data_IF_375597297241
#
_entry.id   IF_375597297241
#
_cell.length_a   1.000
_cell.length_b   1.000
_cell.length_c   1.000
_cell.angle_alpha   90.00
_cell.angle_beta   90.00
_cell.angle_gamma   90.00
#
_symmetry.space_group_name_H-M   'P 1'
#
loop_
_entity.id
_entity.type
_entity.pdbx_description
1 polymer ?
#
# COMPACT_ATOMS: atom_id res chain seq x y z
N UNK A 1 -16.93 -4.41 -29.49
CA UNK A 1 -17.20 -5.67 -28.63
C UNK A 1 -18.26 -5.58 -28.12
N UNK A 2 -19.07 -6.16 -27.97
CA UNK A 2 -20.23 -5.66 -26.37
C UNK A 2 -20.30 -5.22 -25.25
N UNK A 3 -20.69 -4.41 -25.12
CA UNK A 3 -19.91 -3.16 -23.76
C UNK A 3 -20.19 -4.39 -22.63
N UNK A 4 -20.93 -5.23 -22.33
CA UNK A 4 -20.88 -6.01 -21.41
C UNK A 4 -20.11 -7.19 -21.22
N UNK A 5 -19.40 -7.32 -21.86
CA UNK A 5 -18.01 -8.22 -21.96
C UNK A 5 -16.57 -7.18 -21.46
N UNK A 6 -16.85 -6.15 -21.80
CA UNK A 6 -16.18 -5.26 -21.31
C UNK A 6 -16.26 -4.72 -20.07
N UNK A 7 -17.15 -4.94 -19.38
CA UNK A 7 -17.33 -4.65 -18.00
C UNK A 7 -17.04 -5.89 -17.26
N UNK A 8 -17.01 -7.09 -17.61
CA UNK A 8 -16.03 -8.33 -17.23
C UNK A 8 -14.96 -8.52 -17.01
N UNK A 9 -13.93 -8.14 -17.88
CA UNK A 9 -12.42 -7.34 -17.78
C UNK A 9 -12.09 -6.05 -17.68
N UNK A 10 -11.25 -6.17 -16.40
CA UNK A 10 -10.55 -5.03 -15.80
C UNK A 10 -9.79 -4.16 -17.25
N UNK A 11 -9.85 -2.77 -17.05
CA UNK A 11 -8.99 -1.97 -17.71
C UNK A 11 -7.02 -1.89 -16.93
N UNK A 12 -7.44 -1.83 -16.03
CA UNK A 12 -5.96 -2.11 -15.38
C UNK A 12 -6.56 -2.75 -13.96
N UNK A 13 -5.59 -3.34 -13.57
CA UNK A 13 -5.02 -4.62 -12.06
C UNK A 13 -4.47 -4.09 -11.26
N UNK A 14 -4.20 -3.75 -10.08
CA UNK A 14 -3.19 -3.55 -9.53
C UNK A 14 -3.19 -4.72 -8.12
N UNK A 15 -1.44 -5.26 -8.07
CA UNK A 15 -2.06 -6.63 -7.12
C UNK A 15 -0.54 -6.26 -6.77
N UNK A 16 -0.94 -6.22 -5.05
CA UNK A 16 0.49 -6.06 -3.69
C UNK A 16 0.53 -7.99 -3.61
N UNK A 17 -0.55 -8.74 -3.88
CA UNK A 17 -0.10 -10.14 -3.77
C UNK A 17 -1.13 -10.55 -4.44
N UNK A 18 -1.27 -12.22 -4.20
CA UNK A 18 -2.67 -13.30 -4.86
C UNK A 18 -3.60 -12.97 -4.18
N UNK A 19 -3.94 -12.30 -3.13
CA UNK A 19 -5.04 -11.82 -2.59
C UNK A 19 -6.07 -10.20 -2.06
N UNK A 20 -4.98 -9.62 -2.47
CA UNK A 20 -4.90 -7.77 -2.65
C UNK A 20 -4.64 -7.35 -3.52
N UNK A 21 -6.22 -7.71 -4.53
CA UNK A 21 -5.88 -7.12 -6.23
C UNK A 21 -7.26 -6.34 -6.18
N UNK A 22 -6.58 -5.08 -6.69
CA UNK A 22 -7.75 -4.28 -7.16
C UNK A 22 -7.82 -3.90 -8.81
N UNK A 23 -8.85 -3.60 -9.06
CA UNK A 23 -9.52 -3.54 -10.51
C UNK A 23 -10.15 -2.39 -11.12
N UNK A 24 -9.54 -2.08 -12.14
CA UNK A 24 -10.60 -0.51 -12.78
C UNK A 24 -11.26 -0.54 -13.74
N UNK A 25 -12.03 -0.36 -14.01
CA UNK A 25 -13.39 -0.94 -14.99
C UNK A 25 -13.43 0.62 -15.58
N UNK A 26 -13.71 0.73 -16.84
CA UNK A 26 -13.96 2.49 -17.21
C UNK A 26 -15.48 2.21 -17.64
N UNK A 27 -15.80 3.36 -16.77
CA UNK A 27 -17.46 3.92 -16.97
C UNK A 27 -17.66 4.12 -18.52
N UNK A 28 -16.70 4.48 -19.70
CA UNK A 28 -16.85 5.07 -20.48
C UNK A 28 -16.13 4.25 -21.57
N UNK A 29 -15.98 3.88 -22.73
CA UNK A 29 -15.09 3.51 -23.82
C UNK A 29 -13.87 4.57 -23.71
N UNK A 30 -12.68 4.63 -24.51
CA UNK A 30 -12.18 6.02 -24.45
C UNK A 30 -12.35 6.31 -26.08
N UNK A 31 -12.72 7.02 -26.71
CA UNK A 31 -13.22 7.60 -27.44
C UNK A 31 -12.03 7.61 -28.64
N UNK A 32 -10.61 8.03 -27.95
CA UNK A 32 -9.27 8.12 -28.53
C UNK A 32 -8.40 7.17 -28.26
N UNK A 33 -8.59 6.41 -27.71
CA UNK A 33 -7.69 5.28 -27.05
C UNK A 33 -6.55 5.70 -26.13
N UNK A 34 -6.87 7.15 -25.72
CA UNK A 34 -5.94 7.39 -24.52
C UNK A 34 -7.00 7.35 -22.87
N UNK A 35 -6.38 6.50 -22.24
CA UNK A 35 -6.79 6.33 -21.06
C UNK A 35 -6.08 6.87 -19.83
N UNK A 36 -7.37 7.82 -19.19
CA UNK A 36 -6.54 8.21 -17.59
C UNK A 36 -7.23 7.87 -16.47
N UNK A 37 -6.43 7.01 -15.27
CA UNK A 37 -6.97 6.10 -14.54
C UNK A 37 -6.64 6.61 -13.27
N UNK A 38 -7.35 7.63 -12.37
CA UNK A 38 -7.48 8.04 -10.94
C UNK A 38 -6.96 6.83 -10.43
N UNK A 39 -5.89 7.18 -9.41
CA UNK A 39 -6.08 6.11 -8.23
C UNK A 39 -6.76 7.21 -7.25
N UNK A 40 -7.52 6.93 -7.05
CA UNK A 40 -8.56 7.31 -5.84
C UNK A 40 -9.56 5.92 -5.79
N UNK A 41 -9.85 5.96 -4.23
CA UNK A 41 -10.34 4.62 -3.68
C UNK A 41 -11.90 4.67 -4.60
N UNK A 42 -12.36 5.29 -4.39
CA UNK A 42 -13.49 5.61 -5.20
C UNK A 42 -13.79 4.99 -6.63
N UNK A 43 -12.68 4.97 -7.52
CA UNK A 43 -12.66 4.16 -8.94
C UNK A 43 -12.41 2.66 -9.16
N UNK A 44 -12.22 1.70 -7.74
CA UNK A 44 -11.13 0.85 -7.80
C UNK A 44 -12.33 -0.02 -7.08
N UNK A 45 -12.09 -1.40 -7.55
CA UNK A 45 -12.62 -2.76 -7.03
C UNK A 45 -12.23 -3.44 -6.48
N UNK A 46 -12.49 -4.48 -5.40
CA UNK A 46 -11.61 -5.61 -5.43
C UNK A 46 -12.24 -7.01 -5.90
N UNK A 47 -10.88 -7.64 -6.66
CA UNK A 47 -11.79 -8.66 -7.50
C UNK A 47 -12.34 -9.67 -6.56
N UNK A 48 -12.05 -9.57 -5.23
CA UNK A 48 -12.54 -11.06 -4.85
C UNK A 48 -13.49 -10.69 -3.89
N UNK A 49 -14.31 -9.29 -3.84
CA UNK A 49 -15.42 -8.63 -3.53
C UNK A 49 -16.02 -7.48 -4.13
N UNK A 50 -16.90 -8.30 -5.24
CA UNK A 50 -17.52 -7.66 -6.60
C UNK A 50 -18.60 -6.70 -6.12
N UNK A 51 -18.98 -7.25 -4.30
CA UNK A 51 -20.24 -6.50 -4.04
C UNK A 51 -19.93 -5.09 -3.63
N UNK A 52 -18.43 -4.68 -3.17
CA UNK A 52 -18.22 -3.64 -3.18
C UNK A 52 -18.02 -2.87 -3.91
N UNK A 53 -18.45 -1.51 -4.37
CA UNK A 53 -18.68 -0.73 -5.28
C UNK A 53 -17.57 -0.17 -5.56
N UNK A 54 -16.53 0.23 -4.56
CA UNK A 54 -15.34 0.42 -4.10
C UNK A 54 -14.26 0.31 -3.18
N UNK A 55 -13.08 0.42 -3.43
CA UNK A 55 -12.55 0.10 -2.11
C UNK A 55 -12.12 0.61 -1.02
N UNK A 56 -11.91 0.45 -0.04
CA UNK A 56 -11.57 1.48 1.20
C UNK A 56 -10.12 2.11 1.25
N UNK A 57 -10.02 3.45 1.63
CA UNK A 57 -9.13 4.36 1.30
C UNK A 57 -7.93 3.51 2.37
N UNK A 58 -7.58 2.40 3.67
CA UNK A 58 -7.15 1.60 3.83
C UNK A 58 -6.43 0.35 3.06
N UNK A 59 -7.57 -0.22 2.01
CA UNK A 59 -7.16 -0.85 1.39
C UNK A 59 -6.38 -0.47 0.00
N UNK A 60 -6.59 0.98 -0.75
CA UNK A 60 -6.05 1.26 -1.66
C UNK A 60 -4.49 2.02 -0.65
N UNK A 61 -4.22 2.04 0.20
CA UNK A 61 -3.38 3.13 0.70
C UNK A 61 -2.20 1.22 0.81
N UNK A 62 -2.90 0.28 1.25
CA UNK A 62 -2.31 -1.10 1.64
C UNK A 62 -1.69 -1.77 0.59
N UNK A 63 -2.35 -1.59 -0.58
CA UNK A 63 -1.84 -2.02 -1.95
C UNK A 63 -0.83 -1.18 -2.75
N UNK A 64 -0.90 0.05 -2.07
CA UNK A 64 -0.22 1.07 -3.09
C UNK A 64 1.09 0.87 -2.21
N UNK A 65 1.42 0.28 -1.09
CA UNK A 65 2.65 0.30 -0.27
C UNK A 65 3.55 -0.65 -0.80
N UNK A 66 3.34 -1.76 -1.15
CA UNK A 66 4.27 -2.39 -2.04
C UNK A 66 3.76 -3.58 -3.27
N UNK A 67 3.68 -2.97 -4.35
CA UNK A 67 2.70 -3.26 -5.31
C UNK A 67 3.71 -4.25 -6.23
N UNK A 68 2.88 -5.25 -6.35
CA UNK A 68 4.37 -6.81 -7.11
C UNK A 68 3.69 -6.74 -8.76
N UNK A 69 2.56 -6.11 -9.05
CA UNK A 69 2.38 -5.91 -10.38
C UNK A 69 1.17 -5.11 -10.68
N UNK A 70 1.24 -4.24 -12.15
CA UNK A 70 0.27 -3.20 -12.73
C UNK A 70 0.21 -3.92 -14.13
N UNK A 71 -0.84 -4.98 -14.18
CA UNK A 71 -1.58 -5.01 -15.45
C UNK A 71 -2.50 -3.99 -16.20
N UNK A 72 -2.87 -4.12 -17.55
CA UNK A 72 -3.29 -3.23 -18.36
C UNK A 72 -3.52 -3.84 -19.30
N UNK A 73 -4.72 -4.10 -19.93
CA UNK A 73 -5.52 -4.38 -20.66
C UNK A 73 -5.02 -3.82 -22.24
N UNK A 74 -4.39 -4.86 -23.02
CA UNK A 74 -3.78 -4.41 -24.20
C UNK A 74 -4.68 -4.52 -25.18
N UNK A 75 -5.86 -5.45 -25.46
CA UNK A 75 -6.76 -5.49 -26.54
C UNK A 75 -8.19 -5.46 -25.97
N UNK A 76 -9.29 -5.33 -26.74
CA UNK A 76 -10.51 -5.28 -26.40
C UNK A 76 -11.12 -6.36 -27.62
N UNK A 77 -10.32 -6.49 -28.92
CA UNK A 77 -10.57 -7.32 -29.49
C UNK A 77 -10.14 -9.15 -29.69
N UNK A 78 -10.60 -9.62 -30.12
CA UNK A 78 -10.81 -11.55 -30.25
C UNK A 78 -9.16 -12.08 -30.72
N UNK A 79 -8.96 -11.21 -31.52
CA UNK A 79 -8.54 -11.68 -33.03
C UNK A 79 -7.50 -9.75 -32.82
N UNK A 80 -6.17 -9.96 -32.90
CA UNK A 80 -5.16 -8.94 -32.76
C UNK A 80 -3.61 -9.46 -33.46
N UNK A 81 -3.22 -8.77 -34.70
CA UNK A 81 -1.99 -9.27 -34.98
C UNK A 81 -1.01 -8.10 -34.15
N UNK A 82 -1.05 -7.71 -33.78
CA UNK A 82 -0.36 -6.49 -32.85
C UNK A 82 -1.01 -5.26 -31.86
N UNK A 83 -0.45 -5.23 -30.70
CA UNK A 83 -0.51 -3.97 -30.13
C UNK A 83 0.45 -3.52 -29.18
N UNK A 84 0.46 -1.85 -29.48
CA UNK A 84 1.41 -1.08 -29.44
C UNK A 84 0.85 -0.18 -27.72
N UNK A 85 1.54 0.13 -26.38
CA UNK A 85 1.44 1.04 -25.80
C UNK A 85 2.10 2.24 -25.87
N UNK A 86 1.75 3.29 -25.68
CA UNK A 86 2.17 4.79 -26.08
C UNK A 86 2.08 5.44 -24.72
N UNK A 87 3.22 6.56 -24.30
CA UNK A 87 3.24 7.29 -23.90
C UNK A 87 2.75 7.42 -21.88
N UNK A 88 2.98 6.00 -21.92
CA UNK A 88 2.51 5.33 -20.40
C UNK A 88 3.42 5.89 -19.45
N UNK A 89 2.91 6.61 -18.70
CA UNK A 89 3.10 7.79 -17.19
C UNK A 89 2.26 7.20 -16.07
N UNK A 90 3.10 7.30 -14.69
CA UNK A 90 2.32 7.34 -13.58
C UNK A 90 2.80 8.91 -12.75
N UNK A 91 1.73 9.80 -12.29
CA UNK A 91 1.85 10.44 -11.85
C UNK A 91 2.40 10.41 -10.19
N UNK A 92 3.47 10.59 -9.94
CA UNK A 92 3.76 11.27 -8.31
C UNK A 92 3.88 12.08 -7.97
N UNK A 93 3.58 12.66 -6.50
CA UNK A 93 3.48 13.62 -6.08
C UNK A 93 4.99 13.94 -5.24
N UNK A 94 5.86 14.92 -5.30
CA UNK A 94 7.04 15.33 -4.75
C UNK A 94 7.20 16.92 -3.63
N UNK A 95 7.42 16.61 -2.74
CA UNK A 95 8.04 17.71 -1.60
C UNK A 95 8.31 18.54 -2.19
N UNK A 96 7.32 20.13 -2.53
CA UNK A 96 7.85 21.16 -3.54
C UNK A 96 7.94 22.72 -2.41
N UNK A 97 8.92 23.19 -2.19
CA UNK A 97 9.05 24.08 -1.45
C UNK A 97 8.68 25.86 -2.03
N UNK A 98 8.18 25.71 -3.29
CA UNK A 98 7.49 26.73 -3.85
C UNK A 98 6.30 27.03 -3.84
N UNK A 99 5.33 28.18 -3.49
CA UNK A 99 3.85 28.07 -4.40
C UNK A 99 3.67 27.94 -5.27
N UNK A 100 3.71 26.80 -6.22
CA UNK A 100 3.35 26.37 -7.33
C UNK A 100 2.25 26.67 -7.48
N UNK A 101 1.44 26.62 -8.87
CA UNK A 101 -0.10 26.03 -9.26
C UNK A 101 -0.59 24.84 -9.22
N UNK A 102 0.12 23.91 -8.94
CA UNK A 102 -0.33 22.38 -8.58
C UNK A 102 -0.32 21.76 -7.58
N UNK A 103 -1.14 22.19 -6.58
CA UNK A 103 -0.78 21.33 -5.05
C UNK A 103 -1.83 20.33 -5.72
N UNK A 104 -1.35 18.98 -5.05
CA UNK A 104 -1.60 17.86 -4.85
C UNK A 104 -2.54 17.43 -4.04
N UNK A 105 -3.77 18.11 -4.26
CA UNK A 105 -5.02 17.84 -3.34
C UNK A 105 -5.66 16.50 -2.59
N UNK A 106 -5.26 15.42 -3.32
CA UNK A 106 -5.26 13.89 -2.96
C UNK A 106 -3.90 13.84 -2.30
N UNK A 107 -3.21 14.64 -1.63
CA UNK A 107 -2.28 13.81 -0.57
C UNK A 107 -2.76 14.00 0.93
N UNK A 108 -2.62 13.40 1.91
CA UNK A 108 -2.76 13.70 2.92
C UNK A 108 -1.25 13.88 3.73
N UNK A 109 -1.02 14.49 4.37
CA UNK A 109 -0.61 14.79 5.82
C UNK A 109 -1.25 14.29 7.10
N UNK A 110 -0.75 13.19 7.68
CA UNK A 110 -1.76 12.83 8.83
C UNK A 110 -1.10 13.49 10.24
N UNK A 111 -2.25 13.67 10.93
CA UNK A 111 -2.01 13.48 12.52
C UNK A 111 -1.79 12.08 12.80
N UNK A 112 -0.80 11.68 13.14
CA UNK A 112 -0.20 10.58 13.74
C UNK A 112 -0.39 9.82 14.93
N UNK A 113 -1.05 9.20 15.44
CA UNK A 113 -0.89 8.71 16.93
C UNK A 113 0.21 8.39 17.77
N UNK A 114 0.32 8.17 18.86
CA UNK A 114 1.32 8.41 19.46
C UNK A 114 2.63 6.78 19.00
N UNK A 115 1.68 6.42 18.80
CA UNK A 115 2.29 4.92 18.40
C UNK A 115 3.30 5.01 16.99
N UNK A 116 2.73 5.62 15.83
CA UNK A 116 3.09 5.92 14.49
C UNK A 116 3.61 7.00 14.17
N UNK A 117 4.22 7.11 13.45
CA UNK A 117 4.66 8.47 12.33
C UNK A 117 5.27 7.93 10.66
N UNK A 118 5.51 9.01 9.92
CA UNK A 118 5.48 9.47 8.84
C UNK A 118 3.87 9.97 8.31
N UNK A 119 4.12 10.45 6.69
CA UNK A 119 2.96 10.96 6.63
C UNK A 119 1.73 10.58 6.01
N UNK A 120 1.24 9.32 6.61
CA UNK A 120 0.30 8.78 6.64
C UNK A 120 0.39 7.78 7.52
N UNK A 121 0.86 8.07 8.85
CA UNK A 121 1.31 6.98 9.43
C UNK A 121 1.65 5.49 9.43
N UNK A 122 2.38 5.30 8.63
CA UNK A 122 2.48 4.15 7.86
C UNK A 122 3.91 3.51 8.69
N UNK A 123 4.34 3.90 9.06
CA UNK A 123 5.77 3.05 10.14
C UNK A 123 5.72 3.39 11.70
N UNK A 124 6.16 2.59 12.40
CA UNK A 124 6.10 2.67 13.93
C UNK A 124 6.89 3.70 14.45
N UNK A 125 6.40 4.52 15.29
CA UNK A 125 7.47 5.60 16.06
C UNK A 125 8.62 5.16 17.04
N UNK A 126 9.99 6.03 16.83
CA UNK A 126 10.86 5.60 18.04
C UNK A 126 9.65 4.89 19.48
N UNK A 127 11.18 3.71 19.78
CA UNK A 127 10.17 3.25 20.41
C UNK A 127 9.12 2.05 20.88
N UNK A 128 8.55 2.27 19.00
CA UNK A 128 7.53 0.91 18.54
C UNK A 128 8.43 0.09 17.72
N UNK A 129 8.17 -0.84 17.58
CA UNK A 129 8.07 -2.19 16.38
C UNK A 129 6.48 -2.14 15.88
N UNK A 130 7.09 -2.64 14.33
CA UNK A 130 6.10 -3.41 13.79
C UNK A 130 5.52 -4.90 14.63
N UNK A 131 4.55 -5.60 14.75
CA UNK A 131 4.25 -6.50 15.23
C UNK A 131 3.20 -7.15 14.26
N UNK A 132 3.71 -7.83 13.75
CA UNK A 132 2.11 -8.84 12.67
C UNK A 132 2.47 -10.26 13.77
N UNK A 133 0.86 -10.60 13.47
CA UNK A 133 -0.25 -11.40 14.20
C UNK A 133 0.37 -13.27 13.32
N UNK A 134 0.25 -13.65 14.18
CA UNK A 134 0.89 -15.51 13.45
C UNK A 134 -0.29 -15.56 12.27
N UNK A 135 0.56 -16.20 10.77
CA UNK A 135 0.24 -16.30 9.56
C UNK A 135 -0.88 -15.04 8.85
N UNK A 136 -0.03 -13.58 9.63
CA UNK A 136 -0.60 -12.21 8.63
C UNK A 136 -0.92 -12.64 7.48
N UNK A 137 -0.15 -13.51 6.62
CA UNK A 137 -0.03 -13.22 5.03
C UNK A 137 -0.67 -14.39 4.78
N UNK A 138 -1.69 -14.87 5.21
CA UNK A 138 -3.18 -15.40 4.55
C UNK A 138 -4.45 -14.65 5.24
N UNK A 139 -3.99 -13.74 5.96
CA UNK A 139 -5.22 -12.86 6.48
C UNK A 139 -6.03 -11.61 5.67
N UNK A 140 -7.58 -11.54 5.36
CA UNK A 140 -8.43 -10.85 4.56
C UNK A 140 -8.16 -9.32 5.26
N UNK A 141 -7.95 -9.46 6.46
CA UNK A 141 -8.00 -8.25 7.29
C UNK A 141 -6.75 -7.62 7.08
N UNK A 142 -7.25 -6.27 7.09
CA UNK A 142 -6.21 -4.96 6.67
C UNK A 142 -5.22 -5.31 7.35
N UNK A 143 -5.47 -4.67 8.82
CA UNK A 143 -4.56 -4.39 9.74
C UNK A 143 -3.47 -5.51 10.22
N UNK A 144 -3.74 -6.88 10.17
CA UNK A 144 -2.97 -8.27 9.75
C UNK A 144 -2.24 -7.55 9.15
N UNK A 145 -2.09 -7.53 7.79
CA UNK A 145 -1.51 -7.26 6.29
C UNK A 145 -0.48 -6.33 7.03
N UNK A 146 -0.64 -5.18 7.16
CA UNK A 146 0.26 -3.88 7.89
C UNK A 146 1.33 -4.25 9.07
N UNK A 147 0.50 -4.93 10.11
CA UNK A 147 1.40 -5.25 11.24
C UNK A 147 0.77 -4.02 11.73
N UNK A 148 0.73 -4.30 13.89
CA UNK A 148 0.41 -2.99 14.51
C UNK A 148 1.79 -2.37 15.21
N UNK A 149 1.64 -1.16 15.22
CA UNK A 149 2.96 -0.57 16.46
C UNK A 149 2.69 -1.47 17.40
N UNK A 150 3.74 -1.82 18.72
CA UNK A 150 3.44 -2.04 19.39
C UNK A 150 5.02 -1.86 19.81
N UNK A 151 5.09 -1.35 21.92
CA UNK A 151 6.45 -0.79 22.18
C UNK A 151 7.26 -1.74 22.29
N UNK A 152 8.85 -1.13 22.49
CA UNK A 152 9.31 -1.91 22.29
C UNK A 152 9.98 -2.95 23.76
N UNK A 153 9.63 -4.12 23.70
CA UNK A 153 10.03 -4.70 24.90
C UNK A 153 11.77 -5.39 25.36
N UNK A 154 12.11 -4.49 26.06
CA UNK A 154 13.56 -4.16 26.40
C UNK A 154 13.87 -4.34 27.59
N UNK A 155 12.75 -5.13 28.41
CA UNK A 155 13.66 -5.26 29.98
C UNK A 155 13.80 -4.27 30.56
N UNK A 156 13.31 -2.78 30.19
CA UNK A 156 13.75 -1.38 30.71
C UNK A 156 15.40 -1.61 30.59
N UNK A 157 15.87 -1.51 29.84
CA UNK A 157 17.41 -1.66 29.42
C UNK A 157 17.52 -1.01 28.42
N UNK A 158 16.38 -0.56 27.28
CA UNK A 158 16.25 0.47 26.54
C UNK A 158 15.03 0.71 26.07
N UNK A 159 15.05 2.60 25.69
CA UNK A 159 13.67 2.82 25.46
C UNK A 159 13.31 2.78 23.51
N UNK A 160 14.34 2.21 23.11
CA UNK A 160 14.73 1.95 21.59
C UNK A 160 14.45 0.51 20.78
N UNK A 161 14.13 0.71 19.92
CA UNK A 161 14.11 -1.12 19.06
C UNK A 161 14.14 -0.61 17.53
N UNK A 162 14.92 -1.49 17.09
CA UNK A 162 14.72 -1.74 15.34
C UNK A 162 13.04 -1.92 14.93
N UNK A 163 12.71 -0.80 14.20
CA UNK A 163 11.38 -0.60 13.92
C UNK A 163 10.16 -1.67 13.48
N UNK A 164 11.25 -2.73 12.44
CA UNK A 164 10.34 -4.17 12.00
C UNK A 164 10.93 -5.43 12.52
N UNK A 165 12.03 -5.61 13.05
CA UNK A 165 12.63 -6.60 13.77
C UNK A 165 11.93 -6.65 15.67
N UNK A 166 11.83 -5.40 16.33
CA UNK A 166 11.71 -5.20 17.64
C UNK A 166 13.01 -5.42 18.60
N UNK A 167 14.41 -6.04 17.77
CA UNK A 167 15.33 -6.01 18.37
C UNK A 167 16.07 -4.79 19.22
N UNK A 168 16.06 -4.78 20.65
CA UNK A 168 16.57 -3.24 21.44
C UNK A 168 18.09 -3.13 20.70
N UNK A 169 17.99 -1.97 20.82
CA UNK A 169 19.39 -1.10 20.19
C UNK A 169 19.85 -0.29 21.69
N UNK A 170 21.04 -0.11 21.94
CA UNK A 170 21.99 0.35 22.94
C UNK A 170 21.66 -0.11 24.21
N UNK A 171 21.60 -1.58 24.57
CA UNK A 171 21.14 -1.92 25.75
C UNK A 171 22.02 -1.35 26.72
N UNK A 172 21.57 -0.98 28.07
CA UNK A 172 22.30 -0.49 29.24
C UNK A 172 22.66 -1.77 30.03
N UNK A 173 23.69 -1.08 31.06
CA UNK A 173 23.41 -2.02 32.36
C UNK A 173 24.22 -3.40 31.77
N UNK A 174 25.03 -3.36 31.05
CA UNK A 174 26.04 -4.52 30.80
C UNK A 174 25.09 -5.93 30.19
N UNK A 175 24.37 -5.06 29.25
CA UNK A 175 23.31 -6.40 28.89
C UNK A 175 23.23 -6.30 27.82
N UNK A 176 23.03 -7.20 27.05
CA UNK A 176 22.75 -7.81 25.59
C UNK A 176 21.79 -8.64 24.72
N UNK A 177 21.77 -8.73 23.88
CA UNK A 177 20.83 -9.98 23.47
C UNK A 177 19.61 -8.67 22.58
N UNK A 178 18.33 -9.54 22.28
CA UNK A 178 17.58 -8.99 21.22
C UNK A 178 16.94 -8.45 21.99
N UNK A 179 16.87 -8.72 23.63
CA UNK A 179 15.61 -7.96 24.53
C UNK A 179 16.16 -7.41 25.53
N UNK A 180 17.57 -7.16 25.52
CA UNK A 180 18.08 -6.95 26.43
C UNK A 180 18.42 -7.65 27.71
N UNK A 181 18.53 -9.33 27.49
CA UNK A 181 18.22 -10.06 28.61
C UNK A 181 19.59 -10.97 28.90
N UNK A 182 20.67 -10.39 28.00
CA UNK A 182 21.66 -11.57 28.13
C UNK A 182 22.46 -10.47 29.18
N UNK A 183 23.35 -11.00 30.36
CA UNK A 183 24.42 -10.05 30.85
C UNK A 183 25.52 -10.22 29.51
N UNK A 184 26.30 -9.44 29.71
CA UNK A 184 27.60 -9.23 28.95
C UNK A 184 28.64 -9.99 29.77
N UNK A 185 29.59 -11.13 28.80
CA UNK A 185 30.50 -11.61 29.44
C UNK A 185 31.43 -10.79 30.25
#
# INVERSE_FOLDING_TARGET
>A
FPPNVLASYPLVQIQRNAKLIIEYYPEKPALNGFFEVRLHQDFWRRKNHPEDDSVSKETMMVVLQNVQHILIRATNAPEVFNVSFFNVSLDIAMPHNEVDTSVAHGIEVCDCPPEYNSTSCQNPKLGYYRWYKREYITSTIIIDLVGQAVPCECNGRSDVCDTESGHCLNCANNTGGPHCDICAP
#
